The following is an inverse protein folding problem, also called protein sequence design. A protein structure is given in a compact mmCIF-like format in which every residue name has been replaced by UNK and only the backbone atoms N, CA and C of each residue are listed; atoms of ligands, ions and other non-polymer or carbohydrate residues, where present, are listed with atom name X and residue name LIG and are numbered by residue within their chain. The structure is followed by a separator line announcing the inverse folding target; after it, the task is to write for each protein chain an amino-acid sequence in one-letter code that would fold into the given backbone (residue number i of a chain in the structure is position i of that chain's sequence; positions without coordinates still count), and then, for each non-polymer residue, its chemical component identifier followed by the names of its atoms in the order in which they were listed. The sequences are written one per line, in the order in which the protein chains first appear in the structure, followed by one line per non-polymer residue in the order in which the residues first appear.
data_IF_009291544679
#
_entry.id   IF_009291544679
#
_cell.length_a   1.000
_cell.length_b   1.000
_cell.length_c   1.000
_cell.angle_alpha   90.00
_cell.angle_beta   90.00
_cell.angle_gamma   90.00
#
_symmetry.space_group_name_H-M   'P 1'
#
loop_
_entity.id
_entity.type
_entity.pdbx_description
1 polymer ?
#
# COMPACT_ATOMS: atom_id res chain seq x y z
N UNK A 1 -1.59 -38.31 -26.39
CA UNK A 1 -3.37 -37.74 -26.37
C UNK A 1 -3.31 -37.35 -24.66
N UNK A 2 -3.76 -38.11 -23.64
CA UNK A 2 -3.01 -37.86 -22.39
C UNK A 2 -2.09 -36.88 -21.72
N UNK A 3 -0.77 -36.71 -22.43
CA UNK A 3 0.06 -35.33 -22.17
C UNK A 3 -0.60 -34.03 -22.54
N UNK A 4 -1.07 -34.01 -23.65
CA UNK A 4 -1.42 -32.52 -24.13
C UNK A 4 -2.64 -32.28 -23.46
N UNK A 5 -4.05 -33.17 -22.62
CA UNK A 5 -4.81 -32.83 -21.63
C UNK A 5 -4.52 -32.49 -20.62
N UNK A 6 -3.26 -33.05 -19.68
CA UNK A 6 -2.56 -32.79 -18.67
C UNK A 6 -1.69 -31.05 -18.83
N UNK A 7 -0.95 -31.00 -20.04
CA UNK A 7 -0.57 -29.98 -20.07
C UNK A 7 -2.01 -28.53 -20.16
N UNK A 8 -2.79 -28.59 -20.88
CA UNK A 8 -3.71 -27.96 -21.19
C UNK A 8 -4.39 -27.46 -19.66
N UNK A 9 -4.73 -29.05 -18.93
CA UNK A 9 -5.48 -28.48 -17.68
C UNK A 9 -4.62 -27.68 -16.65
N UNK A 10 -3.10 -28.00 -16.68
CA UNK A 10 -2.46 -27.19 -15.85
C UNK A 10 -2.44 -25.67 -16.39
N UNK A 11 -2.16 -25.67 -17.83
CA UNK A 11 -2.48 -24.27 -18.16
C UNK A 11 -3.49 -23.14 -17.56
N UNK A 12 -4.54 -23.91 -17.68
CA UNK A 12 -6.03 -23.24 -17.72
C UNK A 12 -5.85 -23.02 -15.79
N UNK A 13 -5.27 -24.09 -14.99
CA UNK A 13 -5.11 -23.94 -13.14
C UNK A 13 -4.29 -22.61 -13.05
N UNK A 14 -2.76 -22.54 -13.75
CA UNK A 14 -1.88 -21.12 -13.65
C UNK A 14 -2.85 -20.21 -13.85
N UNK A 15 -3.57 -19.98 -14.97
CA UNK A 15 -4.55 -19.17 -15.49
C UNK A 15 -5.17 -18.55 -14.56
N UNK A 16 -6.10 -19.41 -14.00
CA UNK A 16 -7.31 -18.92 -13.04
C UNK A 16 -5.96 -18.74 -11.56
N UNK A 17 -5.81 -19.38 -11.36
CA UNK A 17 -4.58 -18.88 -10.00
C UNK A 17 -4.21 -17.48 -9.99
N UNK A 18 -3.57 -17.10 -10.87
CA UNK A 18 -2.75 -16.16 -11.26
C UNK A 18 -4.18 -14.88 -11.49
N UNK A 19 -5.35 -15.04 -12.02
CA UNK A 19 -6.55 -13.99 -11.89
C UNK A 19 -7.03 -13.68 -10.49
N UNK A 20 -7.27 -14.72 -9.35
CA UNK A 20 -7.62 -14.94 -8.56
C UNK A 20 -6.71 -14.05 -7.52
N UNK A 21 -5.25 -13.94 -8.21
CA UNK A 21 -4.09 -13.70 -6.46
C UNK A 21 -4.55 -11.87 -7.38
N UNK A 22 -4.93 -11.53 -8.53
CA UNK A 22 -4.47 -10.27 -9.09
C UNK A 22 -5.79 -9.86 -7.84
N UNK A 23 -6.94 -10.43 -8.03
CA UNK A 23 -7.84 -9.56 -8.06
C UNK A 23 -7.90 -9.32 -6.53
N UNK A 24 -7.56 -10.85 -5.75
CA UNK A 24 -7.63 -10.55 -4.27
C UNK A 24 -6.58 -9.75 -3.76
N UNK A 25 -5.23 -9.54 -3.87
CA UNK A 25 -4.33 -8.57 -3.65
C UNK A 25 -4.81 -7.05 -3.92
N UNK A 26 -5.51 -6.55 -4.86
CA UNK A 26 -5.51 -5.27 -5.35
C UNK A 26 -7.52 -5.44 -4.50
N UNK A 27 -8.17 -5.87 -4.04
CA UNK A 27 -9.45 -6.24 -3.31
C UNK A 27 -8.41 -5.76 -1.74
N UNK A 28 -7.80 -6.36 -1.31
CA UNK A 28 -6.78 -6.26 -0.26
C UNK A 28 -6.23 -4.81 0.60
N UNK A 29 -5.97 -4.19 -1.00
CA UNK A 29 -5.12 -3.00 -1.26
C UNK A 29 -6.13 -1.97 -0.81
N UNK A 30 -7.39 -2.36 -1.95
CA UNK A 30 -8.57 -1.03 -1.15
C UNK A 30 -9.11 -1.34 0.29
N UNK A 31 -9.45 -2.50 0.75
CA UNK A 31 -9.42 -2.58 1.85
C UNK A 31 -8.52 -1.72 2.99
N UNK A 32 -7.76 -1.93 2.71
CA UNK A 32 -6.27 -1.32 3.62
C UNK A 32 -6.65 0.05 3.22
N UNK A 33 -6.68 0.54 2.12
CA UNK A 33 -7.28 1.87 2.11
C UNK A 33 -8.17 2.45 2.92
N UNK A 34 -9.37 1.93 2.76
CA UNK A 34 -10.68 1.86 3.68
C UNK A 34 -10.78 2.23 4.97
N UNK A 35 -9.55 1.15 5.11
CA UNK A 35 -9.00 0.86 6.86
C UNK A 35 -8.51 1.93 7.13
N UNK A 36 -7.41 2.29 6.59
CA UNK A 36 -6.56 3.74 7.14
C UNK A 36 -7.73 5.11 7.02
N UNK A 37 -8.06 5.23 6.11
CA UNK A 37 -9.10 6.52 5.71
C UNK A 37 -10.04 6.48 6.82
N UNK A 38 -10.97 5.38 7.37
CA UNK A 38 -11.65 5.54 8.43
C UNK A 38 -11.01 5.68 9.83
N UNK A 39 -10.23 4.63 9.83
CA UNK A 39 -9.33 4.87 11.26
C UNK A 39 -8.70 6.79 11.82
N UNK A 40 -8.36 6.94 10.29
CA UNK A 40 -7.86 8.71 10.34
C UNK A 40 -8.59 9.67 9.78
N UNK A 41 -10.16 9.16 9.89
CA UNK A 41 -11.32 10.52 9.00
C UNK A 41 -11.12 11.81 9.59
N UNK A 42 -11.32 11.41 10.69
CA UNK A 42 -11.60 12.98 11.97
C UNK A 42 -10.55 13.05 12.63
N UNK A 43 -9.15 12.41 12.65
CA UNK A 43 -8.07 13.22 13.09
C UNK A 43 -7.07 13.53 12.19
N UNK A 44 -7.73 12.98 11.30
CA UNK A 44 -6.26 13.78 9.60
C UNK A 44 -7.04 14.62 8.66
N UNK A 45 -7.76 13.43 7.93
CA UNK A 45 -8.21 13.39 6.57
C UNK A 45 -9.41 14.67 6.50
N UNK A 46 -10.52 14.27 7.21
CA UNK A 46 -11.38 15.40 7.15
C UNK A 46 -11.19 16.83 8.35
N UNK A 47 -10.12 16.63 9.33
CA UNK A 47 -9.37 17.77 9.75
C UNK A 47 -8.83 18.62 9.02
N UNK A 48 -8.80 18.64 7.43
CA UNK A 48 -8.03 19.55 6.33
C UNK A 48 -7.07 19.00 6.32
N UNK A 49 -6.19 17.55 6.40
CA UNK A 49 -5.15 17.36 6.23
C UNK A 49 -3.52 18.06 6.93
N UNK A 50 -3.11 18.27 5.55
CA UNK A 50 -1.76 19.52 5.61
C UNK A 50 -2.42 20.72 6.79
N UNK A 51 -3.65 21.11 6.73
CA UNK A 51 -4.37 22.17 7.62
C UNK A 51 -4.76 22.02 8.87
N UNK A 52 -4.95 20.39 9.03
CA UNK A 52 -5.67 19.65 10.78
C UNK A 52 -4.29 20.41 11.83
N UNK A 53 -5.14 20.94 12.66
CA UNK A 53 -4.66 21.60 14.41
C UNK A 53 -3.87 20.00 14.60
N UNK A 54 -2.32 19.69 14.33
CA UNK A 54 -2.23 19.07 14.67
C UNK A 54 -0.98 19.09 15.78
N UNK A 55 -0.71 18.44 16.79
CA UNK A 55 0.24 18.78 17.97
C UNK A 55 1.90 19.67 17.23
N UNK A 56 2.20 18.78 16.13
CA UNK A 56 3.59 18.73 15.86
C UNK A 56 3.60 18.75 14.13
N UNK A 57 4.42 19.06 14.01
CA UNK A 57 5.08 19.51 12.25
C UNK A 57 5.31 17.26 11.87
N UNK A 58 6.17 16.72 13.00
CA UNK A 58 6.20 15.67 13.00
C UNK A 58 5.15 14.78 12.43
N UNK A 59 3.83 14.90 12.89
CA UNK A 59 2.93 14.01 12.61
C UNK A 59 2.29 14.69 11.68
N UNK A 60 2.49 16.03 10.97
CA UNK A 60 2.20 15.79 9.20
C UNK A 60 2.77 15.57 8.61
N UNK A 61 4.05 15.52 8.61
CA UNK A 61 5.10 14.42 7.95
C UNK A 61 5.07 13.13 7.93
N UNK A 62 4.67 12.47 9.28
CA UNK A 62 4.54 11.10 9.29
C UNK A 62 2.91 10.43 8.32
N UNK A 63 1.82 11.71 8.49
CA UNK A 63 0.45 11.09 7.82
C UNK A 63 1.02 11.61 6.16
N UNK A 64 1.87 12.23 6.10
CA UNK A 64 2.15 12.40 4.49
C UNK A 64 2.74 11.22 3.98
N UNK A 65 4.04 11.08 4.90
CA UNK A 65 4.73 9.40 4.34
C UNK A 65 3.67 8.61 4.21
N UNK A 66 3.15 8.27 5.18
CA UNK A 66 2.28 6.97 5.34
C UNK A 66 1.20 7.30 4.24
N UNK A 67 0.15 8.68 3.81
CA UNK A 67 -0.40 8.27 2.86
C UNK A 67 -0.16 7.74 1.64
N UNK A 68 1.26 8.26 1.02
CA UNK A 68 2.37 7.92 -0.30
C UNK A 68 2.49 5.86 0.04
N UNK A 69 2.95 5.63 1.45
CA UNK A 69 2.71 4.41 1.55
C UNK A 69 1.88 3.84 0.82
N UNK A 70 0.82 4.02 1.02
CA UNK A 70 -0.94 3.34 0.86
C UNK A 70 -1.12 3.45 -0.49
N UNK A 71 -0.39 5.06 -1.15
CA UNK A 71 -1.01 5.02 -2.39
C UNK A 71 -0.14 4.13 -3.29
N UNK A 72 1.05 3.97 -2.73
CA UNK A 72 2.13 3.44 -3.74
C UNK A 72 1.96 1.40 -3.70
N UNK A 73 1.16 1.33 -2.22
CA UNK A 73 0.47 -0.49 -2.44
C UNK A 73 -0.38 -0.35 -3.30
N UNK A 74 -1.18 0.48 -3.33
CA UNK A 74 -2.21 0.43 -4.81
C UNK A 74 -1.81 0.69 -5.95
N UNK A 75 -0.41 1.15 -6.22
CA UNK A 75 -0.27 1.33 -7.79
C UNK A 75 0.72 0.18 -8.02
N UNK A 76 0.89 -0.75 -6.76
CA UNK A 76 1.97 -1.82 -6.90
C UNK A 76 1.20 -2.75 -7.07
N UNK A 77 0.13 -3.22 -6.30
CA UNK A 77 -0.95 -4.07 -6.98
C UNK A 77 -1.57 -3.95 -8.59
N UNK A 78 -1.81 -2.83 -8.78
CA UNK A 78 -2.54 -2.25 -9.94
C UNK A 78 -1.87 -3.11 -11.08
N UNK A 79 0.06 -2.44 -10.97
CA UNK A 79 0.37 -2.26 -12.09
C UNK A 79 0.90 -3.87 -12.08
N UNK A 80 0.95 -4.90 -11.14
CA UNK A 80 0.82 -6.34 -11.59
C UNK A 80 -0.36 -6.92 -12.15
N UNK A 81 -1.36 -6.34 -12.24
CA UNK A 81 -2.98 -6.45 -12.12
C UNK A 81 -3.04 -6.45 -13.62
N UNK A 82 -2.38 -5.62 -13.84
CA UNK A 82 -2.32 -4.84 -15.77
C UNK A 82 -1.13 -5.40 -16.14
N UNK A 83 -0.34 -6.18 -15.84
CA UNK A 83 0.44 -6.92 -16.66
C UNK A 83 2.27 -5.62 -17.08
N UNK A 84 1.92 -4.37 -15.77
CA UNK A 84 3.46 -3.73 -16.40
C UNK A 84 4.28 -3.91 -14.84
N UNK A 85 4.77 -5.43 -14.77
CA UNK A 85 5.83 -5.74 -14.13
C UNK A 85 6.92 -5.08 -13.84
N UNK A 86 7.42 -4.16 -15.24
CA UNK A 86 8.65 -3.59 -14.99
C UNK A 86 8.31 -2.11 -14.67
N UNK A 87 7.50 -1.56 -14.65
CA UNK A 87 7.40 -0.51 -13.83
C UNK A 87 7.18 -0.62 -12.41
N UNK A 88 6.45 -1.72 -12.10
CA UNK A 88 6.34 -1.89 -10.52
C UNK A 88 7.58 -2.47 -10.04
N UNK A 89 8.77 -3.09 -10.64
CA UNK A 89 9.89 -3.46 -10.18
C UNK A 89 11.07 -2.02 -10.20
N UNK A 90 10.88 -0.87 -10.96
CA UNK A 90 11.28 0.53 -11.14
C UNK A 90 10.94 1.07 -9.95
N UNK A 91 9.35 1.40 -9.74
CA UNK A 91 8.69 1.94 -8.58
C UNK A 91 8.98 1.21 -7.13
N UNK A 92 9.48 0.19 -7.09
CA UNK A 92 9.72 -0.68 -5.97
C UNK A 92 11.20 -0.32 -5.40
N UNK A 93 12.12 -0.08 -6.74
CA UNK A 93 13.16 0.65 -5.82
C UNK A 93 13.28 1.54 -4.88
N UNK A 94 12.46 2.64 -5.67
CA UNK A 94 11.91 3.73 -5.05
C UNK A 94 11.47 3.80 -3.93
N UNK A 95 9.89 3.07 -3.60
CA UNK A 95 9.69 2.23 -2.75
C UNK A 95 10.33 1.85 -1.58
N UNK A 96 11.32 1.58 -1.47
CA UNK A 96 12.41 1.16 -0.93
C UNK A 96 12.98 2.02 0.38
N UNK A 97 13.32 3.34 -0.49
CA UNK A 97 13.58 4.75 0.44
C UNK A 97 12.34 5.33 1.42
N UNK A 98 11.25 5.04 0.63
CA UNK A 98 10.09 5.70 1.24
C UNK A 98 9.39 4.54 2.59
N UNK A 99 9.68 3.04 2.35
CA UNK A 99 9.83 2.42 3.30
C UNK A 99 10.72 2.11 4.63
N UNK A 100 11.92 2.77 4.44
CA UNK A 100 13.13 3.47 5.31
C UNK A 100 12.38 4.84 6.16
N UNK A 101 11.86 6.04 5.33
CA UNK A 101 11.35 6.26 5.94
C UNK A 101 9.55 6.51 6.96
N UNK A 102 9.04 5.68 6.14
CA UNK A 102 7.74 4.91 7.15
C UNK A 102 8.60 4.44 8.69
N UNK A 103 9.39 3.63 8.80
CA UNK A 103 9.83 3.23 9.60
C UNK A 103 10.53 4.24 10.54
N UNK A 104 10.98 4.94 10.25
CA UNK A 104 12.04 6.06 10.61
C UNK A 104 10.77 7.29 11.93
N UNK A 105 9.85 7.75 10.54
CA UNK A 105 8.98 8.55 10.57
C UNK A 105 7.78 7.83 11.81
N UNK A 106 7.93 6.54 12.02
CA UNK A 106 6.75 6.24 12.74
C UNK A 106 7.19 5.78 14.22
N UNK A 107 8.67 5.60 14.25
CA UNK A 107 9.14 5.63 15.43
C UNK A 107 9.46 7.39 15.90
N UNK A 108 9.99 8.04 15.33
CA UNK A 108 9.68 9.53 15.73
C UNK A 108 8.24 9.94 16.37
N UNK A 109 7.24 9.67 15.33
CA UNK A 109 6.09 10.10 15.83
C UNK A 109 5.39 9.89 17.31
N UNK A 110 5.54 8.71 17.08
CA UNK A 110 5.17 7.38 18.56
C UNK A 110 6.04 8.22 19.95
N UNK A 111 7.32 8.72 19.66
CA UNK A 111 7.81 9.55 20.71
C UNK A 111 7.53 10.59 20.89
N UNK A 112 7.54 11.30 20.14
CA UNK A 112 7.09 12.90 20.30
C UNK A 112 5.98 12.91 20.59
N UNK A 113 4.73 11.85 20.94
CA UNK A 113 3.49 11.49 21.40
C UNK A 113 3.82 11.36 22.80
N UNK A 114 4.62 10.54 23.27
CA UNK A 114 4.77 10.02 24.47
C UNK A 114 5.15 11.11 25.04
N UNK A 115 5.88 11.80 24.29
CA UNK A 115 6.64 12.83 25.51
C UNK A 115 5.53 14.21 25.67
N UNK A 116 4.80 14.16 24.89
CA UNK A 116 3.97 15.37 25.28
C UNK A 116 2.65 14.76 26.14
N UNK A 117 2.68 13.71 26.58
CA UNK A 117 1.98 13.50 27.89
C UNK A 117 2.29 13.51 29.15
#
# INVERSE_FOLDING_TARGET
MATAVLARSNAEKLGRDRHFDNYFFSGMALLILVTVFVGFARSYFLAGMFRAQLPSVIIHIHGVVFSSWIFLLIAQTSLVSTGHVDIHRRLGIAGFGLACLVIILGVLAATNSLARN
#
